data_IF_395777043810
#
_entry.id   IF_395777043810
#
_cell.length_a   1.000
_cell.length_b   1.000
_cell.length_c   1.000
_cell.angle_alpha   90.00
_cell.angle_beta   90.00
_cell.angle_gamma   90.00
#
_symmetry.space_group_name_H-M   'P 1'
#
loop_
_entity.id
_entity.type
_entity.pdbx_description
1 polymer ?
#
# COMPACT_ATOMS: atom_id res chain seq x y z
N UNK A 1 -8.80 39.33 -9.87
CA UNK A 1 -8.46 38.42 -10.74
C UNK A 1 -7.93 37.21 -9.70
N UNK A 2 -8.33 36.45 -9.48
CA UNK A 2 -8.68 35.55 -8.02
C UNK A 2 -7.89 34.52 -8.37
N UNK A 3 -6.61 34.22 -7.55
CA UNK A 3 -6.46 33.13 -6.49
C UNK A 3 -6.09 31.75 -7.15
N UNK A 4 -4.99 31.84 -6.96
CA UNK A 4 -3.95 30.40 -7.06
C UNK A 4 -4.29 29.97 -5.73
N UNK A 5 -5.10 28.40 -6.24
CA UNK A 5 -5.19 26.82 -5.39
C UNK A 5 -5.40 26.11 -5.81
N UNK A 6 -3.78 25.58 -6.49
CA UNK A 6 -3.87 24.21 -6.88
C UNK A 6 -2.74 23.39 -5.85
N UNK A 7 -3.67 22.36 -5.29
CA UNK A 7 -3.08 21.80 -4.14
C UNK A 7 -1.56 21.38 -4.21
N UNK A 8 -0.69 21.92 -4.13
CA UNK A 8 1.11 21.44 -3.57
C UNK A 8 0.94 19.98 -2.98
N UNK A 9 1.51 19.54 -3.59
CA UNK A 9 1.93 17.65 -3.42
C UNK A 9 1.36 16.92 -4.12
N UNK A 10 3.12 16.59 -4.84
CA UNK A 10 2.58 14.84 -5.85
C UNK A 10 2.91 14.98 -7.05
N UNK A 11 2.71 16.30 -7.66
CA UNK A 11 2.86 15.80 -9.61
C UNK A 11 4.24 14.69 -10.09
N UNK A 12 5.22 14.93 -9.63
CA UNK A 12 6.29 14.15 -10.44
C UNK A 12 6.38 12.73 -10.00
N UNK A 13 5.76 12.35 -8.97
CA UNK A 13 6.13 10.61 -8.17
C UNK A 13 4.98 10.56 -9.19
N UNK A 14 3.46 10.78 -9.72
CA UNK A 14 2.53 10.29 -9.95
C UNK A 14 3.28 10.14 -11.60
N UNK A 15 3.53 11.20 -12.33
CA UNK A 15 4.24 11.25 -13.61
C UNK A 15 5.14 10.17 -13.70
N UNK A 16 6.06 9.72 -13.28
CA UNK A 16 7.06 8.79 -12.59
C UNK A 16 6.16 7.78 -12.62
N UNK A 17 5.33 7.05 -12.06
CA UNK A 17 4.66 6.34 -11.53
C UNK A 17 3.61 5.88 -12.59
N UNK A 18 3.38 6.87 -13.76
CA UNK A 18 2.76 6.91 -15.42
C UNK A 18 4.11 5.86 -16.08
N UNK A 19 5.05 6.47 -16.11
CA UNK A 19 6.21 6.24 -16.75
C UNK A 19 6.73 4.65 -16.62
N UNK A 20 6.28 3.93 -15.35
CA UNK A 20 6.79 2.31 -15.25
C UNK A 20 5.60 1.08 -15.94
N UNK A 21 4.39 2.11 -16.50
CA UNK A 21 3.57 0.73 -16.90
C UNK A 21 2.75 0.08 -16.21
N UNK A 22 2.78 0.26 -14.89
CA UNK A 22 2.22 -0.38 -13.92
C UNK A 22 2.58 -1.35 -13.62
N UNK A 23 3.70 -2.17 -13.68
CA UNK A 23 4.65 -3.14 -12.54
C UNK A 23 4.43 -3.31 -12.18
N UNK A 24 4.56 -2.33 -11.19
CA UNK A 24 3.81 -3.01 -9.90
C UNK A 24 2.23 -3.55 -9.65
N UNK A 25 1.59 -3.69 -10.61
CA UNK A 25 0.43 -4.40 -10.66
C UNK A 25 0.25 -5.86 -11.03
N UNK A 26 1.33 -6.14 -11.31
CA UNK A 26 1.62 -7.69 -11.52
C UNK A 26 1.50 -8.65 -10.72
N UNK A 27 0.79 -9.56 -10.47
CA UNK A 27 0.16 -10.13 -9.22
C UNK A 27 0.20 -9.22 -7.89
N UNK A 28 -0.25 -8.35 -7.53
CA UNK A 28 -0.32 -7.18 -6.82
C UNK A 28 -1.16 -7.33 -5.91
N UNK A 29 -1.96 -7.87 -5.94
CA UNK A 29 -3.02 -8.38 -5.15
C UNK A 29 -3.36 -7.24 -3.88
N UNK A 30 -3.45 -6.24 -3.43
CA UNK A 30 -3.16 -5.27 -2.34
C UNK A 30 -4.55 -5.70 -1.84
N UNK A 31 -4.17 -5.80 -0.34
CA UNK A 31 -5.01 -5.74 0.55
C UNK A 31 -5.67 -4.40 0.69
N UNK A 32 -6.92 -4.31 0.58
CA UNK A 32 -8.01 -3.66 1.14
C UNK A 32 -8.73 -2.99 2.67
N UNK A 33 -8.99 -2.11 3.16
CA UNK A 33 -9.77 -2.05 4.13
C UNK A 33 -11.09 -2.07 3.79
N UNK A 34 -12.51 -1.71 4.86
CA UNK A 34 -13.70 -1.78 4.41
C UNK A 34 -14.00 -0.07 3.82
N UNK A 35 -13.71 0.31 4.36
CA UNK A 35 -13.47 2.34 4.31
C UNK A 35 -13.25 1.97 3.02
N UNK A 36 -11.80 1.28 2.23
CA UNK A 36 -11.50 1.97 1.55
C UNK A 36 -11.96 1.11 -0.08
N UNK A 37 -13.17 -0.25 0.11
CA UNK A 37 -13.69 -0.60 -0.51
C UNK A 37 -14.96 -0.15 -0.87
N UNK A 38 -15.49 0.72 0.13
CA UNK A 38 -16.64 1.49 -0.02
C UNK A 38 -16.50 2.74 -1.11
N UNK A 39 -15.34 3.25 -0.39
CA UNK A 39 -14.74 4.39 -1.36
C UNK A 39 -14.33 4.55 -3.00
N UNK A 40 -14.09 3.00 -3.19
CA UNK A 40 -13.59 2.80 -4.34
C UNK A 40 -15.26 1.92 -5.23
N UNK A 41 -15.93 1.44 -4.70
CA UNK A 41 -16.98 1.26 -5.12
C UNK A 41 -18.02 2.58 -5.74
N UNK A 42 -17.48 3.60 -4.36
CA UNK A 42 -18.40 5.12 -5.01
C UNK A 42 -17.85 5.24 -5.74
N UNK A 43 -16.55 5.47 -6.68
CA UNK A 43 -15.47 5.91 -7.78
C UNK A 43 -15.42 4.93 -8.47
N UNK A 44 -16.57 4.17 -8.85
CA UNK A 44 -16.71 2.87 -10.37
C UNK A 44 -15.87 1.54 -10.57
N UNK A 45 -15.38 1.34 -9.35
CA UNK A 45 -14.87 0.06 -8.77
C UNK A 45 -15.64 -0.95 -9.26
N UNK A 46 -15.49 -1.71 -10.46
CA UNK A 46 -16.14 -2.69 -11.20
C UNK A 46 -17.01 -3.66 -9.98
N UNK A 47 -18.02 -4.20 -10.53
CA UNK A 47 -18.66 -5.08 -9.52
C UNK A 47 -17.72 -6.99 -9.78
N UNK A 48 -17.49 -7.35 -8.79
CA UNK A 48 -16.42 -8.95 -8.64
C UNK A 48 -15.08 -8.12 -8.54
N UNK A 49 -14.71 -7.04 -8.68
CA UNK A 49 -13.26 -6.97 -8.73
C UNK A 49 -12.50 -7.54 -7.26
N UNK A 50 -13.29 -7.42 -6.17
CA UNK A 50 -12.79 -7.97 -4.67
C UNK A 50 -13.02 -9.61 -5.02
N UNK A 51 -11.87 -9.89 -3.90
CA UNK A 51 -11.93 -11.27 -3.31
C UNK A 51 -11.30 -10.85 -2.34
N UNK A 52 -11.94 -12.38 -1.19
CA UNK A 52 -11.17 -12.93 0.22
C UNK A 52 -10.69 -14.25 -0.27
N UNK A 53 -8.96 -14.06 0.28
CA UNK A 53 -8.06 -15.38 0.05
C UNK A 53 -7.28 -15.02 0.95
N UNK A 54 -7.82 -15.28 2.87
CA UNK A 54 -7.31 -15.27 3.93
C UNK A 54 -7.42 -13.49 4.40
N UNK A 55 -7.50 -12.52 3.12
CA UNK A 55 -8.09 -11.07 3.50
C UNK A 55 -8.59 -10.41 2.52
N UNK A 56 -9.08 -9.64 2.36
CA UNK A 56 -9.83 -8.74 1.02
C UNK A 56 -9.00 -8.25 0.26
N UNK A 57 -8.95 -8.60 -0.86
CA UNK A 57 -8.02 -7.94 -1.88
C UNK A 57 -8.63 -7.32 -3.15
N UNK A 58 -8.19 -6.70 -3.99
CA UNK A 58 -8.39 -6.48 -5.50
C UNK A 58 -7.61 -8.09 -6.39
N UNK A 59 -8.40 -8.75 -7.00
CA UNK A 59 -8.09 -9.64 -8.04
C UNK A 59 -7.13 -9.52 -8.97
N UNK A 60 -6.55 -10.14 -9.27
CA UNK A 60 -5.79 -10.38 -10.46
C UNK A 60 -6.47 -10.66 -11.71
N UNK A 61 -6.19 -10.77 -12.89
CA UNK A 61 -7.54 -10.98 -13.84
C UNK A 61 -5.94 -12.51 -14.23
N UNK A 62 -6.57 -13.04 -15.16
CA UNK A 62 -5.67 -14.16 -15.78
C UNK A 62 -4.66 -14.01 -16.28
N UNK A 63 -4.24 -12.71 -16.99
CA UNK A 63 -3.17 -11.98 -17.60
C UNK A 63 -2.07 -12.06 -16.37
N UNK A 64 -2.69 -11.72 -15.29
CA UNK A 64 -1.44 -11.77 -14.10
C UNK A 64 -1.69 -10.15 -13.42
N UNK A 65 -2.12 -9.38 -14.38
CA UNK A 65 -2.34 -8.01 -13.80
C UNK A 65 -3.65 -8.03 -12.56
N UNK A 66 -3.29 -6.86 -12.17
CA UNK A 66 -4.70 -6.54 -10.72
C UNK A 66 -6.03 -6.17 -12.20
N UNK A 67 -7.16 -6.61 -11.81
CA UNK A 67 -8.55 -5.68 -12.18
C UNK A 67 -8.62 -4.91 -12.73
N UNK A 68 -8.28 -3.58 -11.96
CA UNK A 68 -8.12 -2.10 -12.11
C UNK A 68 -6.78 -1.34 -13.30
N UNK A 69 -5.80 -2.60 -13.65
CA UNK A 69 -4.83 -2.04 -14.40
C UNK A 69 -5.21 -2.04 -15.38
N UNK A 70 -5.33 -0.94 -16.66
CA UNK A 70 -5.54 -0.75 -17.92
C UNK A 70 -4.72 0.39 -18.40
N UNK A 71 -4.24 0.06 -19.39
CA UNK A 71 -3.11 1.30 -20.25
C UNK A 71 -1.94 1.43 -20.10
N UNK A 72 -1.31 0.82 -18.85
CA UNK A 72 -0.49 1.26 -18.42
C UNK A 72 -1.02 1.81 -17.08
N UNK A 73 -1.90 2.08 -16.52
CA UNK A 73 -2.38 2.86 -15.10
C UNK A 73 -3.59 2.67 -14.36
N UNK A 74 -4.07 2.55 -13.60
CA UNK A 74 -4.40 2.49 -12.48
C UNK A 74 -6.23 2.88 -12.99
N UNK A 75 -7.40 2.27 -13.45
CA UNK A 75 -8.59 2.94 -13.64
C UNK A 75 -9.08 4.13 -12.48
N UNK A 76 -8.83 3.40 -10.89
CA UNK A 76 -9.13 4.27 -10.09
C UNK A 76 -7.75 4.95 -9.66
N UNK A 77 -6.99 5.32 -10.44
CA UNK A 77 -5.47 5.91 -9.55
C UNK A 77 -5.69 7.65 -8.57
N UNK A 78 -6.69 7.96 -8.49
CA UNK A 78 -7.50 8.93 -7.13
C UNK A 78 -7.59 8.45 -6.14
N UNK A 79 -8.16 7.13 -6.22
CA UNK A 79 -8.57 6.68 -5.08
C UNK A 79 -7.86 5.00 -4.29
N UNK A 80 -6.24 4.60 -5.02
CA UNK A 80 -5.92 3.29 -4.90
C UNK A 80 -5.45 2.93 -3.60
N UNK A 81 -5.92 1.90 -3.71
CA UNK A 81 -5.65 1.01 -2.19
C UNK A 81 -4.47 1.56 -1.30
N UNK A 82 -4.72 1.41 -0.04
CA UNK A 82 -3.81 2.11 0.80
C UNK A 82 -2.40 1.81 0.93
N UNK A 83 -2.16 0.84 0.29
CA UNK A 83 -0.49 0.09 0.10
C UNK A 83 -0.16 0.46 -1.04
N UNK A 84 -0.91 0.53 -2.26
CA UNK A 84 -0.78 1.10 -3.30
C UNK A 84 0.00 2.70 -3.40
N UNK A 85 -0.94 3.45 -2.47
CA UNK A 85 -0.39 4.84 -2.35
C UNK A 85 1.17 4.25 -1.73
N UNK A 86 1.40 4.03 -0.67
CA UNK A 86 2.27 3.68 0.05
C UNK A 86 3.79 3.24 -0.56
N UNK A 87 3.46 2.52 -1.69
CA UNK A 87 4.62 2.72 -2.70
C UNK A 87 5.60 3.67 -2.92
N UNK A 88 6.98 3.14 -3.26
CA UNK A 88 7.57 2.32 -3.21
C UNK A 88 7.57 1.70 -2.04
N UNK A 89 7.30 2.03 -0.86
CA UNK A 89 7.26 1.40 0.60
C UNK A 89 6.57 0.53 1.08
N UNK A 90 6.90 -0.78 1.69
CA UNK A 90 5.99 -1.77 2.38
C UNK A 90 6.23 -1.77 3.54
N UNK A 91 5.90 -2.86 3.94
CA UNK A 91 6.17 -2.68 6.01
C UNK A 91 6.05 -4.43 6.18
N UNK A 92 6.67 -4.26 7.51
CA UNK A 92 6.42 -5.78 8.13
C UNK A 92 6.13 -4.98 9.75
N UNK A 93 5.82 -6.21 10.66
CA UNK A 93 5.22 -5.69 12.41
C UNK A 93 6.31 -6.80 12.66
N UNK A 94 7.12 -6.22 13.51
CA UNK A 94 8.30 -7.11 15.04
C UNK A 94 8.03 -6.62 15.85
N UNK A 95 7.02 -7.83 16.69
CA UNK A 95 6.57 -7.19 17.91
C UNK A 95 5.97 -5.95 18.11
N UNK A 96 6.27 -5.02 18.74
CA UNK A 96 5.74 -3.67 18.50
C UNK A 96 6.03 -2.59 18.08
N UNK A 97 6.67 -3.30 16.67
CA UNK A 97 7.31 -1.95 15.85
C UNK A 97 6.86 -2.59 14.64
N UNK A 98 6.13 -1.29 13.58
CA UNK A 98 6.29 -1.25 12.74
C UNK A 98 7.30 -1.09 11.36
N UNK A 99 7.74 -1.92 11.24
CA UNK A 99 9.25 -2.05 9.98
C UNK A 99 8.70 -1.81 8.90
N UNK A 100 9.62 -0.31 8.37
CA UNK A 100 9.53 0.04 6.49
C UNK A 100 10.52 -0.50 6.35
N UNK A 101 9.82 -0.78 4.98
CA UNK A 101 10.74 -1.06 3.72
C UNK A 101 11.04 -0.31 2.89
N UNK A 102 12.25 0.14 1.77
CA UNK A 102 11.87 0.24 0.51
C UNK A 102 12.47 -0.58 -0.25
N UNK A 103 11.58 -0.57 -1.39
CA UNK A 103 11.69 -1.69 -2.33
C UNK A 103 13.00 -1.44 -3.48
N UNK A 104 13.81 -2.43 -3.84
CA UNK A 104 15.45 -2.24 -4.69
C UNK A 104 14.25 -1.62 -5.95
N UNK A 105 15.77 -0.32 -6.49
CA UNK A 105 15.51 0.85 -7.49
C UNK A 105 15.42 -0.35 -8.89
N UNK A 106 15.61 -1.37 -9.08
CA UNK A 106 15.79 -2.77 -9.90
C UNK A 106 13.79 -3.35 -9.78
N UNK A 107 13.12 -2.91 -9.15
CA UNK A 107 12.00 -3.60 -9.26
C UNK A 107 11.13 -2.13 -9.23
N UNK A 108 11.41 -1.53 -8.48
CA UNK A 108 10.56 0.59 -8.51
C UNK A 108 11.51 0.83 -9.42
N UNK A 109 11.02 1.78 -10.78
CA UNK A 109 11.73 2.97 -11.23
C UNK A 109 11.48 4.19 -10.43
N UNK A 110 10.67 4.42 -9.69
CA UNK A 110 10.65 5.14 -8.67
C UNK A 110 11.67 5.68 -7.44
N UNK A 111 12.28 4.34 -7.37
CA UNK A 111 12.71 4.31 -6.03
C UNK A 111 14.64 5.21 -6.37
N UNK A 112 15.03 5.10 -7.39
CA UNK A 112 16.45 5.80 -8.04
C UNK A 112 16.00 7.44 -8.01
N UNK A 113 14.39 7.80 -8.18
CA UNK A 113 14.26 9.39 -8.00
C UNK A 113 13.97 9.57 -6.69
N UNK A 114 13.47 9.19 -5.64
CA UNK A 114 13.69 9.18 -4.30
C UNK A 114 14.42 9.65 -4.07
N UNK A 115 15.66 8.52 -4.06
CA UNK A 115 16.99 8.13 -3.49
C UNK A 115 17.84 9.57 -3.79
N UNK A 116 17.60 10.28 -5.11
CA UNK A 116 18.34 11.60 -5.50
C UNK A 116 17.22 12.48 -5.30
N UNK A 117 16.21 12.92 -4.39
CA UNK A 117 15.40 14.01 -4.27
C UNK A 117 15.02 13.44 -2.64
N UNK A 118 15.90 14.23 -1.71
CA UNK A 118 15.51 13.91 -0.19
C UNK A 118 14.34 14.13 0.86
N UNK A 119 13.49 15.85 -0.48
CA UNK A 119 12.55 15.96 -0.13
C UNK A 119 11.33 15.28 -0.52
N UNK A 120 11.30 14.94 -1.78
CA UNK A 120 10.39 13.91 -2.47
C UNK A 120 10.31 12.73 -1.42
N UNK A 121 11.33 12.33 -1.37
CA UNK A 121 11.76 10.83 -0.38
C UNK A 121 10.86 11.27 0.99
N UNK A 122 11.50 11.97 1.75
CA UNK A 122 10.62 12.38 3.23
C UNK A 122 9.23 12.58 2.61
N UNK A 123 8.72 13.66 1.98
CA UNK A 123 6.92 13.97 1.60
C UNK A 123 6.56 11.97 1.53
N UNK A 124 7.13 11.50 0.32
CA UNK A 124 6.57 10.21 0.22
C UNK A 124 6.48 9.11 1.40
N UNK A 125 7.79 9.16 1.98
CA UNK A 125 8.16 8.24 3.23
C UNK A 125 7.00 8.40 4.57
N UNK A 126 6.62 10.23 4.80
CA UNK A 126 5.55 10.07 5.74
C UNK A 126 4.09 10.05 5.19
N UNK A 127 3.95 10.24 4.03
CA UNK A 127 2.85 9.38 3.53
C UNK A 127 2.60 8.06 3.59
N UNK A 128 3.62 7.75 3.64
CA UNK A 128 3.27 5.98 3.60
C UNK A 128 2.81 5.56 4.74
N UNK A 129 3.99 5.78 5.76
CA UNK A 129 3.79 5.76 7.35
C UNK A 129 2.25 6.06 7.95
N UNK A 130 2.00 7.44 7.13
CA UNK A 130 0.73 7.45 7.42
C UNK A 130 -0.65 6.70 7.19
N UNK A 131 -0.17 6.36 5.74
CA UNK A 131 -1.18 5.23 4.98
C UNK A 131 -1.24 3.50 5.67
N UNK A 132 0.00 3.31 6.14
CA UNK A 132 0.37 2.28 6.84
C UNK A 132 -0.34 2.06 7.98
N UNK A 133 -0.04 3.23 8.78
CA UNK A 133 -0.88 3.26 10.38
C UNK A 133 -2.16 3.02 10.35
N UNK A 134 -2.63 4.04 9.13
CA UNK A 134 -4.37 3.81 9.29
C UNK A 134 -4.96 2.37 8.73
N UNK A 135 -4.01 1.80 7.74
CA UNK A 135 -4.45 0.35 7.11
C UNK A 135 -4.27 -0.28 8.49
N UNK A 136 -3.51 -0.71 9.14
CA UNK A 136 -2.82 -1.61 10.34
C UNK A 136 -4.39 -1.42 10.93
N UNK A 137 -4.94 -0.20 11.78
CA UNK A 137 -5.81 0.03 12.41
C UNK A 137 -7.23 -0.17 11.95
N UNK A 138 -7.21 -0.63 10.78
CA UNK A 138 -8.84 -0.73 10.46
C UNK A 138 -8.89 -2.34 9.82
N UNK A 139 -8.10 -2.84 9.38
CA UNK A 139 -7.78 -4.04 9.01
C UNK A 139 -8.03 -5.26 9.98
N UNK A 140 -8.99 -6.04 10.26
CA UNK A 140 -8.92 -7.29 10.99
C UNK A 140 -7.87 -7.98 11.12
N UNK A 141 -7.55 -8.31 12.30
CA UNK A 141 -6.90 -8.74 13.02
C UNK A 141 -5.78 -9.82 12.38
N UNK A 142 -7.21 -10.96 11.91
CA UNK A 142 -6.48 -12.54 10.95
C UNK A 142 -6.35 -12.02 10.04
N UNK A 143 -6.75 -10.99 9.15
CA UNK A 143 -6.78 -10.58 8.12
C UNK A 143 -5.32 -10.21 7.33
N UNK A 144 -4.83 -8.88 8.90
CA UNK A 144 -3.49 -8.33 9.10
C UNK A 144 -2.64 -9.74 8.96
N UNK A 145 -3.12 -10.96 9.92
CA UNK A 145 -1.94 -11.87 9.98
C UNK A 145 -1.51 -12.57 8.79
N UNK A 146 -2.30 -12.56 7.98
CA UNK A 146 -2.32 -13.21 6.72
C UNK A 146 -1.52 -12.49 5.95
N UNK A 147 -1.87 -11.28 5.84
CA UNK A 147 -0.60 -10.15 4.44
C UNK A 147 0.61 -10.28 5.19
N UNK A 148 1.00 -10.36 6.26
CA UNK A 148 2.50 -10.23 7.29
C UNK A 148 2.72 -11.59 6.93
N UNK A 149 2.31 -12.50 6.43
CA UNK A 149 2.84 -13.85 5.66
C UNK A 149 3.47 -13.98 4.73
N UNK A 150 3.24 -12.38 3.94
CA UNK A 150 3.46 -12.36 2.35
C UNK A 150 5.00 -11.83 2.66
N UNK A 151 6.26 -12.33 1.56
CA UNK A 151 7.51 -12.56 1.57
C UNK A 151 7.83 -11.45 0.40
N UNK A 152 7.92 -10.03 1.06
CA UNK A 152 8.82 -9.12 0.30
C UNK A 152 10.62 -8.78 0.01
N UNK A 153 11.08 -10.18 -0.55
CA UNK A 153 12.50 -10.05 -0.56
C UNK A 153 13.46 -9.10 -1.28
N UNK A 154 12.89 -8.24 -2.20
CA UNK A 154 13.39 -7.39 -3.29
C UNK A 154 13.40 -5.78 -2.28
N UNK A 155 13.30 -6.13 -1.04
CA UNK A 155 13.24 -4.64 -0.22
C UNK A 155 14.47 -4.58 1.23
N UNK A 156 14.53 -3.43 1.53
CA UNK A 156 16.27 -3.04 2.36
C UNK A 156 14.98 -2.27 3.03
N UNK A 157 15.29 -2.81 4.64
CA UNK A 157 14.52 -1.87 6.07
C UNK A 157 15.26 0.11 5.91
N UNK A 158 14.41 0.42 6.25
CA UNK A 158 14.67 1.74 6.04
C UNK A 158 13.85 2.77 7.03
N UNK A 159 13.48 2.04 8.21
CA UNK A 159 12.70 2.77 9.00
C UNK A 159 11.84 1.75 10.11
N UNK A 160 11.59 2.50 10.83
CA UNK A 160 10.65 1.53 12.42
C UNK A 160 9.86 2.40 13.10
N UNK A 161 8.61 2.66 12.98
CA UNK A 161 8.03 3.66 13.79
C UNK A 161 7.46 2.33 15.01
N UNK A 162 7.03 3.04 16.53
CA UNK A 162 6.21 2.15 17.21
C UNK A 162 4.49 2.35 16.99
N UNK A 163 4.30 0.94 16.95
CA UNK A 163 2.97 0.91 17.08
C UNK A 163 1.69 1.18 18.49
N UNK A 164 2.46 1.78 19.24
CA UNK A 164 1.85 1.90 20.33
C UNK A 164 0.36 3.08 20.55
N UNK A 165 -1.04 2.66 20.47
CA UNK A 165 -1.77 3.07 20.41
C UNK A 165 -2.86 2.73 18.99
N UNK A 166 -2.03 1.94 17.88
CA UNK A 166 -2.14 2.05 16.31
C UNK A 166 -2.90 -0.14 17.06
N UNK A 167 -2.09 -0.71 16.99
CA UNK A 167 -2.21 -2.01 17.36
C UNK A 167 -3.32 -2.11 18.86
N UNK A 168 -4.67 -2.86 18.52
CA UNK A 168 -4.97 -3.18 19.79
C UNK A 168 -4.03 -4.29 20.47
N UNK A 169 -4.00 -4.64 21.69
CA UNK A 169 -3.38 -5.58 22.23
C UNK A 169 -3.58 -7.35 22.14
N UNK A 170 -2.75 -7.31 21.73
CA UNK A 170 -3.00 -9.10 21.48
C UNK A 170 -3.20 -9.56 22.25
N UNK A 171 -4.70 -10.31 21.97
CA UNK A 171 -4.52 -11.60 22.69
C UNK A 171 -4.11 -12.59 22.58
N UNK A 172 -3.47 -13.05 23.55
CA UNK A 172 -2.35 -14.54 23.04
C UNK A 172 -3.68 -15.47 22.52
N UNK A 173 -2.86 -16.30 21.71
CA UNK A 173 -4.23 -17.47 21.17
C UNK A 173 -4.06 -18.06 22.51
N UNK A 174 -5.27 -18.64 22.53
CA UNK A 174 -5.84 -20.09 23.94
C UNK A 174 -4.96 -21.27 23.26
N UNK A 175 -3.56 -20.94 24.49
CA UNK A 175 -3.00 -22.28 24.57
C UNK A 175 -4.01 -23.43 24.56
N UNK A 176 -3.41 -24.59 23.99
CA UNK A 176 -4.24 -25.51 23.84
C UNK A 176 -3.93 -26.67 24.94
N UNK A 177 -5.03 -26.27 25.84
CA UNK A 177 -4.72 -27.39 27.55
C UNK A 177 -4.07 -28.62 27.27
N UNK A 178 -3.09 -28.64 28.35
CA UNK A 178 -2.52 -29.63 28.64
C UNK A 178 -3.08 -31.30 28.75
#
# INVERSE_FOLDING_TARGET
MSEETAGEGNGILSEICLQCGGRCCWNANPPLTEQRMERMSTEGMPAGALEFAGYRRLKARDDGFCVLFSEGRCLLHAVKPEICVAIPFTFDVKGNMLEIFLRKGSICPMVPHLLGDGEAYQAQYDLAVRNLLAFMRDVPEDELREILTIEEPETIKVGEVPLEGVLRPRTPAPVPGH
#
